data_IF_243339768949
#
_entry.id   IF_243339768949
#
_cell.length_a   1.000
_cell.length_b   1.000
_cell.length_c   1.000
_cell.angle_alpha   90.00
_cell.angle_beta   90.00
_cell.angle_gamma   90.00
#
_symmetry.space_group_name_H-M   'P 1'
#
loop_
_entity.id
_entity.type
_entity.pdbx_description
1 polymer ?
#
# COMPACT_ATOMS: atom_id res chain seq x y z
N UNK A 1 -6.54 -10.39 7.84
CA UNK A 1 -6.58 -10.31 6.21
C UNK A 1 -6.60 -11.56 5.67
N UNK A 2 -7.23 -11.86 4.70
CA UNK A 2 -7.42 -13.17 4.00
C UNK A 2 -5.94 -13.59 3.03
N UNK A 3 -5.26 -14.82 3.63
CA UNK A 3 -4.32 -15.55 2.93
C UNK A 3 -4.96 -16.02 1.47
N UNK A 4 -4.34 -15.57 0.36
CA UNK A 4 -4.94 -16.45 -1.26
C UNK A 4 -4.51 -17.92 -1.29
N UNK A 5 -3.41 -18.38 0.07
CA UNK A 5 -2.71 -19.60 -0.55
C UNK A 5 -3.66 -20.72 0.41
N UNK A 6 -4.36 -20.50 1.71
CA UNK A 6 -4.75 -21.50 2.63
C UNK A 6 -6.40 -20.36 2.90
N UNK A 7 -6.94 -19.50 2.19
CA UNK A 7 -8.13 -18.96 2.91
C UNK A 7 -8.34 -18.50 4.30
N UNK A 8 -7.30 -18.19 4.97
CA UNK A 8 -7.67 -18.43 6.62
C UNK A 8 -7.35 -16.58 6.60
N UNK A 9 -8.13 -16.28 7.51
CA UNK A 9 -7.74 -15.29 8.09
C UNK A 9 -6.53 -14.66 9.17
N UNK A 10 -5.67 -14.15 8.47
CA UNK A 10 -4.00 -13.61 8.90
C UNK A 10 -4.79 -12.50 9.15
N UNK A 11 -4.66 -12.61 11.35
CA UNK A 11 -4.23 -11.03 12.37
C UNK A 11 -3.42 -10.83 12.47
N UNK A 12 -3.20 -9.82 11.93
CA UNK A 12 -2.04 -8.69 11.85
C UNK A 12 -0.62 -8.44 13.65
N UNK A 13 -1.16 -9.07 14.47
CA UNK A 13 -0.72 -9.13 15.63
C UNK A 13 -0.03 -10.68 15.76
N UNK A 14 -0.03 -11.86 15.17
CA UNK A 14 0.21 -12.90 14.56
C UNK A 14 1.32 -13.24 13.97
N UNK A 15 2.05 -11.98 13.55
CA UNK A 15 3.24 -11.42 12.36
C UNK A 15 3.87 -11.66 13.46
N UNK A 16 4.92 -12.67 13.88
CA UNK A 16 6.05 -12.38 14.33
C UNK A 16 7.44 -12.21 13.76
N UNK A 17 7.68 -12.54 12.54
CA UNK A 17 8.95 -12.44 11.60
C UNK A 17 8.34 -11.37 10.52
N UNK A 18 8.82 -10.26 10.76
CA UNK A 18 8.49 -9.27 9.29
C UNK A 18 9.84 -8.90 8.47
N UNK A 19 10.47 -9.19 7.40
CA UNK A 19 11.13 -9.06 6.54
C UNK A 19 11.31 -8.27 5.97
N UNK A 20 11.66 -6.75 6.46
CA UNK A 20 11.71 -6.05 5.19
C UNK A 20 12.95 -5.89 4.18
N UNK A 21 12.52 -5.34 3.15
CA UNK A 21 13.74 -6.47 1.87
C UNK A 21 13.29 -4.50 1.54
N UNK A 22 13.85 -3.28 1.58
CA UNK A 22 13.85 -2.16 1.12
C UNK A 22 12.29 -1.52 1.50
N UNK A 23 11.53 -1.35 0.15
CA UNK A 23 9.83 -0.98 0.37
C UNK A 23 9.20 -2.19 0.30
N UNK A 24 9.41 -3.34 0.30
CA UNK A 24 8.30 -4.16 0.23
C UNK A 24 8.63 -5.14 1.46
N UNK A 25 7.85 -5.33 1.98
CA UNK A 25 7.49 -6.11 3.59
C UNK A 25 6.90 -7.64 2.91
N UNK A 26 7.81 -8.26 3.80
CA UNK A 26 7.61 -10.34 3.36
C UNK A 26 7.32 -10.34 4.53
N UNK A 27 6.56 -11.44 4.67
CA UNK A 27 6.16 -11.98 6.21
C UNK A 27 5.62 -13.07 5.97
N UNK A 28 5.63 -14.36 6.42
CA UNK A 28 5.49 -15.43 6.11
C UNK A 28 4.15 -15.76 7.00
N UNK A 29 3.27 -16.67 6.03
CA UNK A 29 1.91 -17.06 6.60
C UNK A 29 1.85 -18.00 8.04
N UNK A 30 1.19 -17.93 9.40
CA UNK A 30 1.30 -18.71 10.51
C UNK A 30 0.40 -20.02 10.02
N UNK A 31 -0.06 -19.99 9.04
CA UNK A 31 -1.02 -21.16 8.74
C UNK A 31 -0.66 -22.07 7.73
N UNK A 32 -0.09 -21.89 6.83
CA UNK A 32 0.52 -22.01 5.43
C UNK A 32 2.27 -21.91 5.13
N UNK A 33 2.86 -21.16 6.03
CA UNK A 33 3.86 -20.63 6.38
C UNK A 33 4.45 -20.22 4.49
N UNK A 34 3.28 -19.44 3.93
CA UNK A 34 3.49 -18.75 2.66
C UNK A 34 4.28 -17.44 2.78
N UNK A 35 4.49 -17.21 1.88
CA UNK A 35 5.33 -15.58 1.74
C UNK A 35 4.96 -14.98 0.95
N UNK A 36 4.36 -14.24 2.02
CA UNK A 36 3.20 -13.13 1.43
C UNK A 36 3.63 -11.64 1.39
N UNK A 37 3.76 -10.71 0.17
CA UNK A 37 4.61 -9.77 0.00
C UNK A 37 3.32 -8.64 0.15
N UNK A 38 3.21 -7.21 0.84
CA UNK A 38 3.17 -6.07 0.93
C UNK A 38 3.71 -5.00 -0.14
N UNK A 39 2.85 -4.60 -0.68
CA UNK A 39 4.05 -3.80 -1.72
C UNK A 39 3.96 -2.37 -0.86
N UNK A 40 5.10 -1.74 -0.19
CA UNK A 40 4.98 -0.71 0.28
C UNK A 40 5.55 0.57 -0.74
N UNK A 41 5.43 0.21 -2.32
CA UNK A 41 5.07 1.35 -3.10
C UNK A 41 3.58 2.01 -3.13
N UNK A 42 2.78 0.84 -2.11
CA UNK A 42 1.15 1.94 -2.00
C UNK A 42 1.20 2.68 -0.67
N UNK A 43 2.04 2.55 0.14
CA UNK A 43 2.43 3.22 1.13
C UNK A 43 2.99 4.60 1.20
N UNK A 44 3.99 4.23 0.00
CA UNK A 44 4.80 5.61 -0.39
C UNK A 44 3.62 6.63 -1.51
N UNK A 45 3.18 5.76 -2.35
CA UNK A 45 1.79 6.61 -3.49
C UNK A 45 0.92 7.25 -2.02
N UNK A 46 0.44 6.27 -1.13
CA UNK A 46 -0.72 7.13 -0.38
C UNK A 46 0.27 8.23 0.77
N UNK A 47 1.31 8.08 0.73
CA UNK A 47 2.39 9.69 1.75
C UNK A 47 2.59 10.60 0.82
N UNK A 48 2.98 10.23 -0.69
CA UNK A 48 2.94 11.35 -2.15
C UNK A 48 1.51 11.94 -2.10
N UNK A 49 0.19 11.40 -2.05
CA UNK A 49 -1.18 11.81 -2.23
C UNK A 49 -1.48 12.70 -0.75
N UNK A 50 -1.43 12.39 0.49
CA UNK A 50 -0.85 12.74 1.18
C UNK A 50 -0.98 14.59 1.20
N UNK A 51 0.68 14.40 1.09
CA UNK A 51 1.63 15.61 0.57
C UNK A 51 0.60 16.20 -0.39
N UNK A 52 0.68 16.19 -1.57
CA UNK A 52 -0.08 16.40 -2.51
C UNK A 52 -2.05 17.01 -2.12
N UNK A 53 -2.47 16.72 -1.59
CA UNK A 53 -3.38 17.36 -0.98
C UNK A 53 -3.31 18.33 0.24
N UNK A 54 -2.11 17.91 1.23
CA UNK A 54 -1.84 19.51 2.42
C UNK A 54 -1.52 20.00 1.56
N UNK A 55 -0.43 20.22 0.37
CA UNK A 55 -0.12 21.12 -0.29
C UNK A 55 -1.46 21.98 -1.11
N UNK A 56 -2.54 21.90 -1.81
CA UNK A 56 -2.84 21.72 -2.55
C UNK A 56 -4.54 22.55 -1.91
N UNK A 57 -4.31 22.19 -0.77
CA UNK A 57 -5.29 22.66 0.24
C UNK A 57 -4.44 24.13 0.81
N UNK A 58 -3.08 24.36 1.09
CA UNK A 58 -2.10 24.98 1.71
C UNK A 58 -2.53 26.23 0.18
N UNK A 59 -2.37 25.97 -0.58
CA UNK A 59 -2.36 27.26 -2.50
C UNK A 59 -3.72 27.16 -2.19
N UNK A 60 -4.86 27.12 -1.81
CA UNK A 60 -5.87 27.31 -1.93
C UNK A 60 -6.17 28.45 -0.93
N UNK A 61 -5.76 27.91 0.43
CA UNK A 61 -6.09 28.88 1.46
C UNK A 61 -4.84 30.70 1.88
N UNK A 62 -3.84 30.01 1.21
CA UNK A 62 -2.96 30.99 1.18
C UNK A 62 -2.65 32.20 -0.12
N UNK A 63 -3.69 31.70 -1.28
CA UNK A 63 -2.73 31.47 -2.63
C UNK A 63 -4.07 32.93 -2.89
N UNK A 64 -3.81 33.52 -4.18
CA UNK A 64 -4.50 34.42 -4.50
C UNK A 64 -5.71 33.75 -5.55
N UNK A 65 -6.76 34.20 -5.70
CA UNK A 65 -7.82 33.54 -6.58
C UNK A 65 -7.89 32.96 -7.86
N UNK A 66 -6.55 33.03 -8.64
CA UNK A 66 -5.94 32.38 -10.01
C UNK A 66 -5.23 30.92 -9.84
N UNK A 67 -4.65 31.11 -8.34
CA UNK A 67 -3.84 29.67 -7.75
C UNK A 67 -5.09 28.95 -7.41
N UNK A 68 -5.95 28.82 -7.07
CA UNK A 68 -6.94 27.97 -6.41
C UNK A 68 -7.46 26.87 -7.51
N UNK A 69 -7.44 27.33 -9.02
CA UNK A 69 -7.43 25.78 -10.12
C UNK A 69 -6.39 25.22 -10.18
N UNK A 70 -5.47 25.74 -9.75
CA UNK A 70 -3.97 24.93 -9.18
C UNK A 70 -4.06 23.71 -8.40
N UNK A 71 -4.61 24.80 -7.39
CA UNK A 71 -4.85 23.93 -5.35
C UNK A 71 -5.67 22.88 -6.30
N UNK A 72 -6.64 23.08 -6.72
CA UNK A 72 -7.88 21.97 -6.73
C UNK A 72 -7.23 20.98 -8.28
N UNK A 73 -6.75 21.27 -9.05
CA UNK A 73 -5.88 20.16 -10.07
C UNK A 73 -5.17 19.18 -9.10
N UNK A 74 -4.86 19.85 -7.91
CA UNK A 74 -3.31 18.86 -6.54
C UNK A 74 -3.99 17.99 -6.07
N UNK A 75 -5.10 18.90 -5.46
CA UNK A 75 -6.08 18.10 -4.65
C UNK A 75 -6.58 16.85 -5.65
N UNK A 76 -7.21 17.15 -6.34
CA UNK A 76 -7.85 15.51 -7.14
C UNK A 76 -7.12 14.57 -7.79
N UNK A 77 -6.03 15.25 -7.85
CA UNK A 77 -4.35 14.28 -8.54
C UNK A 77 -4.07 13.42 -7.31
N UNK A 78 -3.64 14.20 -5.68
CA UNK A 78 -3.41 13.61 -4.52
C UNK A 78 -4.73 12.40 -4.04
N UNK A 79 -5.36 13.39 -4.19
CA UNK A 79 -6.94 12.11 -4.06
C UNK A 79 -6.92 11.09 -4.82
N UNK A 80 -6.61 11.17 -5.88
CA UNK A 80 -6.58 9.83 -7.28
C UNK A 80 -5.72 8.88 -6.78
N UNK A 81 -4.04 9.59 -5.97
CA UNK A 81 -2.91 9.24 -5.77
C UNK A 81 -3.47 8.28 -4.35
N UNK A 82 -4.28 8.47 -3.67
CA UNK A 82 -4.69 8.45 -2.28
C UNK A 82 -5.10 7.34 -2.32
N UNK A 83 -6.47 7.64 -3.35
CA UNK A 83 -7.35 6.16 -3.74
C UNK A 83 -7.02 5.06 -3.96
N UNK A 84 -5.96 5.28 -5.37
CA UNK A 84 -5.43 3.92 -6.03
C UNK A 84 -4.54 3.31 -4.97
N UNK A 85 -3.49 4.23 -3.96
CA UNK A 85 -2.64 3.37 -3.20
C UNK A 85 -3.81 2.77 -2.12
N UNK A 86 -4.94 2.85 -1.45
CA UNK A 86 -5.79 2.81 -0.84
C UNK A 86 -6.48 0.60 -1.38
N UNK A 87 -6.36 1.42 -2.65
CA UNK A 87 -7.18 0.05 -3.77
C UNK A 87 -6.02 -1.09 -4.30
N UNK A 88 -4.75 -0.72 -3.65
CA UNK A 88 -3.34 -1.72 -4.08
C UNK A 88 -2.93 -2.27 -2.83
N UNK A 89 -3.09 -1.53 -1.57
CA UNK A 89 -3.05 -1.94 -0.36
C UNK A 89 -3.56 -3.20 0.09
N UNK A 90 -5.06 -3.18 -0.63
CA UNK A 90 -5.62 -4.32 -0.16
C UNK A 90 -5.14 -6.03 -1.54
N UNK A 91 -4.43 -5.02 -2.37
CA UNK A 91 -3.93 -6.57 -2.55
C UNK A 91 -2.73 -7.25 -2.64
N UNK A 92 -2.92 -8.34 -1.41
CA UNK A 92 -1.95 -8.96 -0.72
C UNK A 92 -1.28 -9.67 -2.33
N UNK A 93 -0.33 -9.40 -2.61
CA UNK A 93 0.58 -10.48 -3.57
C UNK A 93 1.26 -12.01 -2.77
N UNK A 94 1.28 -12.53 -3.39
CA UNK A 94 1.73 -14.12 -2.30
C UNK A 94 2.74 -14.40 -4.00
N UNK A 95 4.10 -14.01 -3.18
CA UNK A 95 5.25 -14.28 -3.69
C UNK A 95 5.58 -15.50 -4.16
N UNK A 96 5.03 -16.72 -3.05
CA UNK A 96 5.79 -17.85 -3.35
C UNK A 96 4.68 -18.77 -2.60
N UNK A 97 4.39 -19.93 -3.06
CA UNK A 97 3.46 -21.05 -2.11
C UNK A 97 4.79 -22.11 -1.91
N UNK A 98 4.95 -22.54 -0.86
CA UNK A 98 5.93 -23.15 -0.15
C UNK A 98 5.11 -24.76 -0.81
N UNK A 99 5.75 -25.04 -2.06
CA UNK A 99 5.73 -26.54 -2.53
C UNK A 99 5.84 -26.77 -3.69
N UNK A 100 6.42 -25.63 -4.67
CA UNK A 100 6.79 -25.38 -5.89
C UNK A 100 8.17 -25.85 -6.09
N UNK A 101 9.09 -26.16 -4.96
CA UNK A 101 10.22 -26.49 -5.57
C UNK A 101 10.76 -27.98 -4.66
N UNK A 102 10.28 -29.49 -5.13
CA UNK A 102 10.59 -30.42 -4.93
C UNK A 102 9.94 -31.24 -5.58
N UNK A 103 10.03 -31.33 -7.42
CA UNK A 103 10.02 -32.43 -7.99
C UNK A 103 10.72 -31.40 -9.79
N UNK A 104 11.53 -31.71 -9.62
CA UNK A 104 12.43 -32.28 -11.10
C UNK A 104 13.50 -31.76 -11.21
#
# INVERSE_FOLDING_TARGET
>A
MKCPGCENLIEAAHITERQVRGLDIQFACPHCQATLRVNGRATRAKLMGFVLLMSGSGVMLWGPQPAWIFGLMVMIAGGGLAFAARRRESRLQCVDKPGSEAEH
#
